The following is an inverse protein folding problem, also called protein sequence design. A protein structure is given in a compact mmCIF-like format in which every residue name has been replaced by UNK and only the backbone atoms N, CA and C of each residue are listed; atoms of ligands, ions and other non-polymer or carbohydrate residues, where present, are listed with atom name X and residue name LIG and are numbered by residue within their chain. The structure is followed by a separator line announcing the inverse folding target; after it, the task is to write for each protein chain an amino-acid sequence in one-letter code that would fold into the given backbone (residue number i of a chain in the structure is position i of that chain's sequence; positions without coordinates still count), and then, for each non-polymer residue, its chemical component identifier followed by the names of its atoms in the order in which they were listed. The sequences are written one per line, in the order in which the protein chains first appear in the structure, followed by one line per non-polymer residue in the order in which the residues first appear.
data_IF_597041829764
#
_entry.id   IF_597041829764
#
_cell.length_a   1.000
_cell.length_b   1.000
_cell.length_c   1.000
_cell.angle_alpha   90.00
_cell.angle_beta   90.00
_cell.angle_gamma   90.00
#
_symmetry.space_group_name_H-M   'P 1'
#
loop_
_entity.id
_entity.type
_entity.pdbx_description
1 polymer ?
#
# COMPACT_ATOMS: atom_id res chain seq x y z
N UNK A 1 16.71 -20.14 -2.50
CA UNK A 1 15.94 -20.32 -3.91
C UNK A 1 14.79 -19.42 -3.57
N UNK A 2 14.58 -18.34 -4.68
CA UNK A 2 13.40 -17.54 -4.72
C UNK A 2 11.97 -18.51 -4.97
N UNK A 3 11.00 -18.16 -4.11
CA UNK A 3 9.40 -19.04 -4.13
C UNK A 3 9.20 -17.67 -5.39
N UNK A 4 8.91 -17.76 -6.11
CA UNK A 4 7.98 -17.64 -7.38
C UNK A 4 6.67 -17.53 -6.80
N UNK A 5 5.69 -16.24 -6.82
CA UNK A 5 4.11 -16.12 -6.88
C UNK A 5 3.48 -17.36 -7.37
N UNK A 6 3.78 -17.92 -8.82
CA UNK A 6 3.04 -18.95 -8.96
C UNK A 6 3.46 -20.55 -7.97
N UNK A 7 4.68 -20.71 -7.68
CA UNK A 7 4.92 -21.32 -6.64
C UNK A 7 4.32 -21.43 -4.97
N UNK A 8 4.50 -20.02 -4.60
CA UNK A 8 3.77 -19.65 -3.37
C UNK A 8 2.06 -20.14 -3.80
N UNK A 9 1.43 -19.96 -4.79
CA UNK A 9 -0.07 -19.82 -4.18
C UNK A 9 -0.56 -21.25 -4.67
N UNK A 10 0.24 -21.84 -5.82
CA UNK A 10 0.38 -23.58 -5.33
C UNK A 10 0.23 -23.94 -4.25
N UNK A 11 1.08 -23.53 -3.44
CA UNK A 11 1.72 -24.20 -2.33
C UNK A 11 0.55 -24.04 -1.14
N UNK A 12 0.18 -22.60 -1.28
CA UNK A 12 -0.58 -22.13 0.04
C UNK A 12 -2.32 -22.71 -0.27
N UNK A 13 -2.72 -23.08 -1.74
CA UNK A 13 -3.67 -23.73 -2.34
C UNK A 13 -3.82 -24.90 -1.72
N UNK A 14 -2.44 -26.00 -1.91
CA UNK A 14 -2.35 -27.53 -1.28
C UNK A 14 -2.40 -26.96 0.10
N UNK A 15 -2.14 -26.25 0.74
CA UNK A 15 -1.98 -26.01 2.49
C UNK A 15 -3.56 -25.72 2.90
N UNK A 16 -4.28 -24.90 2.05
CA UNK A 16 -5.39 -24.65 2.69
C UNK A 16 -6.90 -26.02 2.34
N UNK A 17 -6.38 -26.43 1.11
CA UNK A 17 -6.48 -27.95 1.18
C UNK A 17 -6.53 -29.15 2.23
N UNK A 18 -5.15 -29.17 2.44
CA UNK A 18 -5.21 -30.30 3.49
C UNK A 18 -5.38 -29.87 5.11
N UNK A 19 -5.85 -28.62 4.92
CA UNK A 19 -5.76 -28.06 6.59
C UNK A 19 -7.19 -26.83 6.36
N UNK A 20 -8.12 -27.34 5.56
CA UNK A 20 -9.22 -26.40 5.47
C UNK A 20 -9.86 -25.37 6.65
N UNK A 21 -10.08 -25.95 8.10
CA UNK A 21 -10.03 -25.67 9.11
C UNK A 21 -9.21 -24.50 9.97
N UNK A 22 -8.25 -24.41 8.65
CA UNK A 22 -6.64 -23.40 9.31
C UNK A 22 -6.68 -22.09 8.98
N UNK A 23 -6.89 -20.91 9.70
CA UNK A 23 -7.27 -19.85 9.49
C UNK A 23 -6.10 -19.49 8.46
N UNK A 24 -4.78 -19.82 9.43
CA UNK A 24 -3.46 -19.34 8.86
C UNK A 24 -3.26 -19.87 7.10
N UNK A 25 -3.83 -20.65 7.02
CA UNK A 25 -3.97 -21.59 5.36
C UNK A 25 -4.45 -20.47 4.39
N UNK A 26 -5.46 -19.95 4.69
CA UNK A 26 -6.62 -18.99 4.00
C UNK A 26 -5.62 -17.49 3.94
N UNK A 27 -5.37 -17.25 5.09
CA UNK A 27 -4.54 -15.81 5.29
C UNK A 27 -3.74 -15.84 4.02
N UNK A 28 -2.55 -16.68 4.20
CA UNK A 28 -1.67 -16.98 3.76
C UNK A 28 -1.87 -16.80 2.10
N UNK A 29 -2.90 -17.80 1.86
CA UNK A 29 -3.67 -17.72 0.23
C UNK A 29 -3.80 -16.53 -0.25
N UNK A 30 -4.65 -15.86 0.56
CA UNK A 30 -5.08 -14.40 0.24
C UNK A 30 -3.65 -13.53 0.03
N UNK A 31 -2.76 -13.48 1.00
CA UNK A 31 -1.74 -12.84 0.62
C UNK A 31 -0.62 -13.03 -0.60
N UNK A 32 -0.81 -14.27 -1.60
CA UNK A 32 -0.22 -14.86 -2.29
C UNK A 32 -1.05 -14.47 -3.54
N UNK A 33 -2.43 -14.67 -3.56
CA UNK A 33 -2.91 -13.67 -4.70
C UNK A 33 -2.88 -12.43 -4.36
N UNK A 34 -2.54 -11.83 -3.23
CA UNK A 34 -2.25 -10.14 -3.68
C UNK A 34 -0.82 -9.74 -4.05
N UNK A 35 0.25 -10.60 -4.24
CA UNK A 35 1.28 -10.33 -4.47
C UNK A 35 1.15 -11.09 -6.13
N UNK A 36 0.19 -11.42 -6.63
CA UNK A 36 0.30 -11.85 -8.12
C UNK A 36 -0.85 -10.57 -8.54
N UNK A 37 -2.12 -10.25 -8.04
CA UNK A 37 -2.33 -8.91 -8.26
C UNK A 37 -1.74 -7.80 -8.58
N UNK A 38 -0.90 -7.52 -7.95
CA UNK A 38 -0.07 -6.09 -7.95
C UNK A 38 0.67 -6.51 -8.27
N UNK A 39 1.64 -7.28 -9.09
CA UNK A 39 1.86 -7.79 -10.30
C UNK A 39 1.20 -7.69 -11.60
N UNK A 40 0.19 -8.27 -11.78
CA UNK A 40 -0.69 -8.09 -12.54
C UNK A 40 -0.92 -6.24 -13.03
N UNK A 41 -1.56 -5.48 -11.80
CA UNK A 41 -1.45 -4.03 -11.78
C UNK A 41 -0.01 -3.80 -12.77
N UNK A 42 0.92 -3.74 -12.27
CA UNK A 42 1.78 -3.38 -12.61
C UNK A 42 1.84 -3.74 -14.36
N UNK A 43 1.83 -4.26 -14.72
CA UNK A 43 1.84 -5.28 -15.93
C UNK A 43 0.34 -4.70 -16.90
N UNK A 44 -0.28 -3.75 -16.26
CA UNK A 44 -1.63 -3.10 -17.16
C UNK A 44 -2.75 -4.63 -17.16
N UNK A 45 -2.69 -5.71 -16.85
CA UNK A 45 -3.32 -6.92 -16.37
C UNK A 45 -4.64 -6.69 -15.84
N UNK A 46 -5.26 -5.74 -15.84
CA UNK A 46 -6.22 -5.18 -15.23
C UNK A 46 -7.64 -6.14 -14.64
N UNK A 47 -8.04 -7.34 -15.65
CA UNK A 47 -8.80 -8.19 -15.82
C UNK A 47 -8.59 -8.98 -15.08
N UNK A 48 -7.30 -9.59 -15.03
CA UNK A 48 -6.46 -10.90 -14.15
C UNK A 48 -6.25 -10.15 -12.63
N UNK A 49 -6.53 -9.35 -12.49
CA UNK A 49 -6.22 -7.89 -11.24
C UNK A 49 -7.32 -8.43 -10.21
N UNK A 50 -8.60 -7.79 -10.95
CA UNK A 50 -10.10 -7.94 -10.46
C UNK A 50 -10.20 -9.32 -10.13
N UNK A 51 -9.61 -10.36 -10.81
CA UNK A 51 -10.22 -11.83 -10.61
C UNK A 51 -9.71 -12.10 -9.74
N UNK A 52 -8.43 -12.04 -8.91
CA UNK A 52 -7.70 -11.84 -7.91
C UNK A 52 -7.69 -11.06 -6.92
N UNK A 53 -8.51 -10.26 -7.00
CA UNK A 53 -8.86 -9.44 -5.90
C UNK A 53 -10.00 -9.96 -5.00
N UNK A 54 -11.14 -10.80 -5.68
CA UNK A 54 -11.94 -11.62 -5.53
C UNK A 54 -11.54 -13.01 -4.28
N UNK A 55 -10.55 -13.54 -5.41
CA UNK A 55 -10.08 -14.59 -4.85
C UNK A 55 -9.05 -14.26 -3.20
N UNK A 56 -8.84 -12.76 -3.10
CA UNK A 56 -7.89 -12.56 -1.99
C UNK A 56 -9.33 -12.05 -1.08
N UNK A 57 -10.31 -11.61 -1.09
CA UNK A 57 -11.49 -11.24 -0.16
C UNK A 57 -11.72 -12.35 -0.10
N UNK A 58 -12.20 -13.49 -0.82
CA UNK A 58 -12.59 -14.77 -0.32
C UNK A 58 -11.55 -15.51 0.39
N UNK A 59 -10.56 -15.60 0.19
CA UNK A 59 -9.63 -16.46 1.03
C UNK A 59 -9.52 -15.58 2.57
N UNK A 60 -9.91 -14.49 2.40
CA UNK A 60 -9.32 -13.52 4.03
C UNK A 60 -10.61 -13.63 4.57
N UNK A 61 -11.81 -13.76 3.68
CA UNK A 61 -12.89 -13.94 4.78
C UNK A 61 -13.48 -15.37 5.37
N UNK A 62 -12.94 -16.26 4.82
CA UNK A 62 -13.08 -17.26 4.76
C UNK A 62 -11.28 -17.59 6.43
N UNK A 63 -10.69 -17.06 6.06
CA UNK A 63 -9.67 -16.80 7.57
C UNK A 63 -9.89 -15.98 8.59
N UNK A 64 -11.22 -15.23 8.53
CA UNK A 64 -11.95 -14.40 9.82
C UNK A 64 -13.07 -15.24 10.06
N UNK A 65 -13.67 -16.13 9.13
CA UNK A 65 -14.89 -17.08 10.09
C UNK A 65 -14.57 -18.17 10.44
N UNK A 66 -13.08 -18.69 9.85
CA UNK A 66 -12.12 -19.47 11.04
C UNK A 66 -11.47 -18.93 12.16
N UNK A 67 -11.02 -17.68 12.44
CA UNK A 67 -10.18 -16.79 13.59
C UNK A 67 -10.71 -15.47 13.11
N UNK A 68 -12.05 -14.70 13.85
CA UNK A 68 -12.18 -13.54 13.83
C UNK A 68 -11.17 -12.42 14.74
N UNK A 69 -10.52 -13.33 15.16
CA UNK A 69 -9.31 -12.44 16.03
C UNK A 69 -8.01 -12.01 15.26
N UNK A 70 -7.76 -12.52 14.04
CA UNK A 70 -7.12 -12.36 12.71
C UNK A 70 -6.46 -10.73 12.13
N UNK A 71 -6.14 -9.99 13.31
CA UNK A 71 -6.45 -8.50 12.80
C UNK A 71 -5.80 -8.64 11.03
N UNK A 72 -4.94 -8.90 10.58
CA UNK A 72 -4.00 -8.61 9.77
C UNK A 72 -4.82 -9.38 8.53
N UNK A 73 -5.70 -10.12 8.48
CA UNK A 73 -6.88 -10.55 7.16
C UNK A 73 -7.61 -8.97 6.71
N UNK A 74 -8.14 -8.16 7.80
CA UNK A 74 -8.72 -7.27 7.56
C UNK A 74 -7.89 -6.12 6.82
N UNK A 75 -6.60 -5.97 6.36
CA UNK A 75 -6.05 -5.36 5.92
C UNK A 75 -6.49 -5.63 4.42
N UNK A 76 -6.07 -6.38 3.57
CA UNK A 76 -6.37 -7.08 2.37
C UNK A 76 -8.06 -6.95 2.12
N UNK A 77 -8.90 -7.65 2.86
CA UNK A 77 -10.31 -6.63 3.08
C UNK A 77 -10.66 -5.44 2.99
N UNK A 78 -10.00 -4.90 4.03
CA UNK A 78 -9.94 -3.31 3.91
C UNK A 78 -9.39 -2.49 2.60
N UNK A 79 -8.59 -3.06 1.58
CA UNK A 79 -7.47 -2.56 0.48
C UNK A 79 -9.06 -2.95 -0.53
N UNK A 80 -9.58 -3.91 -0.56
CA UNK A 80 -10.57 -4.73 -1.80
C UNK A 80 -11.48 -3.63 -1.40
N UNK A 81 -12.32 -3.38 -0.28
CA UNK A 81 -13.01 -2.76 0.29
C UNK A 81 -13.27 -1.26 -0.66
N UNK A 82 -11.97 -0.77 -0.06
CA UNK A 82 -11.76 0.79 -0.41
C UNK A 82 -11.93 1.25 -1.89
N UNK A 83 -10.49 0.33 -2.63
CA UNK A 83 -10.65 0.27 -4.08
C UNK A 83 -11.42 -0.39 -4.74
N UNK A 84 -12.24 -1.06 -4.49
CA UNK A 84 -13.62 -1.33 -4.98
C UNK A 84 -14.72 -0.39 -5.26
N UNK A 85 -14.42 0.46 -4.25
CA UNK A 85 -15.44 2.17 -4.31
C UNK A 85 -15.11 3.26 -4.95
N UNK A 86 -13.34 3.10 -4.48
CA UNK A 86 -13.14 4.52 -5.39
C UNK A 86 -13.29 4.32 -7.01
N UNK A 87 -13.09 2.93 -7.55
CA UNK A 87 -12.88 2.46 -8.78
C UNK A 87 -13.47 3.22 -9.94
N UNK A 88 -13.01 4.00 -11.03
CA UNK A 88 -13.64 4.47 -12.43
C UNK A 88 -15.15 4.11 -12.34
N UNK A 89 -15.63 4.78 -12.96
CA UNK A 89 -17.17 4.13 -13.55
C UNK A 89 -16.83 2.92 -14.34
N UNK A 90 -16.53 3.25 -15.37
CA UNK A 90 -16.12 2.13 -16.44
C UNK A 90 -15.44 0.71 -15.65
N UNK A 91 -14.96 0.57 -14.46
CA UNK A 91 -14.17 -0.34 -13.92
C UNK A 91 -15.62 -1.26 -13.21
N UNK A 92 -16.51 -0.05 -12.33
CA UNK A 92 -17.63 -0.24 -11.74
C UNK A 92 -18.36 -1.07 -12.63
N UNK A 93 -18.81 -0.74 -13.72
CA UNK A 93 -19.73 -1.40 -14.56
C UNK A 93 -18.92 -2.98 -15.07
N UNK A 94 -17.72 -2.80 -15.35
CA UNK A 94 -17.68 -4.13 -15.86
C UNK A 94 -17.26 -5.51 -14.61
N UNK A 95 -17.27 -4.39 -13.23
CA UNK A 95 -17.48 -5.22 -12.10
C UNK A 95 -18.28 -6.18 -11.62
N UNK A 96 -19.17 -4.96 -12.16
CA UNK A 96 -20.72 -5.32 -12.24
C UNK A 96 -20.56 -6.84 -13.23
N UNK A 97 -20.58 -6.74 -14.18
CA UNK A 97 -20.85 -7.58 -15.67
C UNK A 97 -20.33 -8.81 -14.97
N UNK A 98 -18.88 -9.07 -14.42
CA UNK A 98 -18.25 -10.10 -14.12
C UNK A 98 -19.10 -10.63 -12.68
N UNK A 99 -20.15 -9.94 -12.07
CA UNK A 99 -20.54 -10.50 -10.79
C UNK A 99 -19.16 -10.45 -9.59
N UNK A 100 -18.79 -9.21 -9.86
CA UNK A 100 -18.06 -9.16 -9.06
C UNK A 100 -17.96 -8.28 -7.52
N UNK A 101 -17.92 -9.01 -6.10
CA UNK A 101 -18.26 -8.09 -5.19
C UNK A 101 -18.27 -6.30 -5.24
N UNK A 102 -19.21 -5.42 -4.57
CA UNK A 102 -18.95 -4.30 -4.41
C UNK A 102 -17.65 -3.85 -3.52
N UNK A 103 -17.21 -2.63 -3.26
CA UNK A 103 -16.49 -1.69 -2.44
C UNK A 103 -17.46 -1.27 -1.33
N UNK A 104 -17.18 -0.49 -0.46
CA UNK A 104 -17.15 0.33 0.39
C UNK A 104 -16.38 1.12 1.00
N UNK A 105 -15.78 2.02 0.87
CA UNK A 105 -14.65 3.52 0.81
C UNK A 105 -14.26 2.89 2.92
N UNK A 106 -15.78 3.70 3.39
CA UNK A 106 -15.38 3.67 4.46
C UNK A 106 -15.21 2.65 5.31
N UNK A 107 -15.72 1.50 5.41
CA UNK A 107 -15.37 0.07 5.76
C UNK A 107 -14.08 -0.12 5.98
N UNK A 108 -13.61 -0.18 4.38
CA UNK A 108 -12.08 -0.51 3.62
C UNK A 108 -11.08 0.39 4.32
N UNK A 109 -11.55 1.72 5.16
CA UNK A 109 -10.64 2.53 5.43
C UNK A 109 -10.80 1.70 7.35
N UNK A 110 -11.68 1.79 7.33
CA UNK A 110 -11.84 1.42 9.00
C UNK A 110 -10.82 0.18 9.70
N UNK A 111 -11.22 -0.53 7.95
CA UNK A 111 -10.70 -2.16 8.19
C UNK A 111 -9.22 -2.61 7.98
N UNK A 112 -8.54 -1.22 7.48
CA UNK A 112 -6.79 -0.90 7.61
C UNK A 112 -5.91 -0.64 8.12
N UNK A 113 -7.00 0.82 9.41
CA UNK A 113 -7.01 1.25 10.01
C UNK A 113 -7.14 0.29 11.76
N UNK A 114 -7.78 -1.06 11.42
CA UNK A 114 -7.82 -1.74 12.40
C UNK A 114 -6.46 -2.99 12.42
N UNK A 115 -6.27 -3.32 11.02
CA UNK A 115 -5.40 -3.99 10.93
C UNK A 115 -4.12 -3.55 11.24
N UNK A 116 -3.54 -1.93 10.93
CA UNK A 116 -2.51 -0.95 11.50
C UNK A 116 -2.52 -1.06 13.23
N UNK A 117 -3.65 -0.80 13.49
CA UNK A 117 -3.72 -0.58 14.89
C UNK A 117 -3.40 -2.32 15.88
N UNK A 118 -4.39 -3.01 16.03
CA UNK A 118 -4.07 -4.15 16.21
C UNK A 118 -3.42 -5.69 15.85
N UNK A 119 -3.20 -5.46 14.78
CA UNK A 119 -2.21 -6.47 13.74
C UNK A 119 -0.85 -6.21 14.51
N UNK A 120 -0.30 -7.20 14.43
CA UNK A 120 1.48 -6.99 14.45
C UNK A 120 2.31 -7.57 13.10
N UNK A 121 1.80 -8.47 12.15
CA UNK A 121 2.82 -8.17 10.87
C UNK A 121 2.43 -7.61 9.95
N UNK A 122 1.33 -6.79 9.63
CA UNK A 122 1.40 -5.87 8.47
C UNK A 122 1.05 -4.03 8.71
N UNK A 123 1.40 -3.73 10.17
CA UNK A 123 1.56 -2.67 10.21
C UNK A 123 2.29 -1.51 10.03
N UNK A 124 3.07 -1.52 9.28
CA UNK A 124 4.05 -0.95 8.23
C UNK A 124 3.51 -0.89 7.32
N UNK A 125 3.23 -2.15 6.22
CA UNK A 125 2.34 -1.80 5.44
C UNK A 125 1.26 -1.35 4.76
N UNK A 126 0.16 -1.37 6.36
CA UNK A 126 -0.79 -0.73 6.09
C UNK A 126 -0.65 0.65 6.45
N UNK A 127 0.36 1.25 6.98
CA UNK A 127 0.84 2.56 7.33
C UNK A 127 1.14 3.10 5.65
N UNK A 128 2.01 2.68 5.10
CA UNK A 128 2.26 2.55 4.03
C UNK A 128 0.92 2.78 2.72
N UNK A 129 -0.06 1.68 2.79
CA UNK A 129 -1.03 1.81 1.92
C UNK A 129 -1.64 3.01 2.16
N UNK A 130 -2.28 3.34 3.27
CA UNK A 130 -2.84 4.13 4.30
C UNK A 130 -2.38 5.30 3.81
N UNK A 131 -1.20 5.80 3.64
CA UNK A 131 -0.53 6.98 3.64
C UNK A 131 -0.76 7.34 1.93
N UNK A 132 -0.81 6.53 1.15
CA UNK A 132 -1.09 6.34 -0.21
C UNK A 132 -2.47 6.83 -0.48
N UNK A 133 -3.17 6.02 -0.13
CA UNK A 133 -4.79 6.60 -0.15
C UNK A 133 -5.16 8.09 0.28
N UNK A 134 -4.41 8.17 1.83
CA UNK A 134 -4.51 9.88 2.22
C UNK A 134 -4.59 10.75 1.23
N UNK A 135 -3.20 10.49 0.93
CA UNK A 135 -2.81 11.46 -0.17
C UNK A 135 -3.69 11.81 -1.31
N UNK A 136 -3.65 10.60 -2.44
CA UNK A 136 -4.30 10.57 -3.21
C UNK A 136 -5.50 10.06 -4.00
N UNK A 137 -6.45 9.72 -2.75
CA UNK A 137 -7.81 9.80 -2.69
C UNK A 137 -8.43 10.35 -1.37
N UNK A 138 -7.94 10.40 -0.48
CA UNK A 138 -8.97 11.61 0.14
C UNK A 138 -8.19 13.16 0.50
N UNK A 139 -7.10 13.39 0.05
CA UNK A 139 -6.48 14.86 0.11
C UNK A 139 -6.09 15.20 1.33
N UNK A 140 -5.74 14.15 2.29
CA UNK A 140 -5.43 14.66 3.66
C UNK A 140 -4.16 14.46 3.87
N UNK A 141 -3.10 15.51 3.15
CA UNK A 141 -1.56 15.54 3.17
C UNK A 141 -1.30 15.32 4.77
N UNK A 142 -2.01 16.56 5.35
CA UNK A 142 -1.06 15.57 6.91
C UNK A 142 -1.28 14.81 7.46
N UNK A 143 -2.32 13.76 7.76
CA UNK A 143 -2.53 12.39 7.52
C UNK A 143 -1.59 11.58 7.01
N UNK A 144 -0.92 11.82 5.85
CA UNK A 144 0.01 11.46 5.06
C UNK A 144 1.02 11.32 5.52
N UNK A 145 1.81 12.13 5.74
CA UNK A 145 2.80 13.25 6.20
C UNK A 145 2.88 12.25 8.00
N UNK A 146 2.14 12.05 8.06
CA UNK A 146 2.03 12.05 9.66
C UNK A 146 2.18 10.09 9.95
N UNK A 147 1.91 9.58 9.15
CA UNK A 147 2.20 7.88 8.38
C UNK A 147 3.97 7.68 7.92
N UNK A 148 4.15 8.89 7.43
CA UNK A 148 5.23 8.62 6.30
C UNK A 148 6.40 9.02 7.68
N UNK A 149 5.95 9.79 8.09
CA UNK A 149 6.86 9.84 9.44
C UNK A 149 6.88 8.92 10.64
N UNK A 150 6.18 8.47 10.96
CA UNK A 150 5.83 7.05 11.36
C UNK A 150 6.85 5.83 11.16
N UNK A 151 6.43 5.57 9.54
CA UNK A 151 7.47 4.91 9.04
C UNK A 151 9.06 4.80 9.42
N UNK A 152 9.36 5.61 8.61
CA UNK A 152 10.48 6.79 9.04
C UNK A 152 11.26 6.66 10.50
N UNK A 153 10.26 6.91 11.56
CA UNK A 153 10.77 6.43 13.19
C UNK A 153 10.52 5.11 13.32
N UNK A 154 10.27 4.11 12.91
CA UNK A 154 10.36 2.55 12.96
C UNK A 154 11.44 1.83 11.85
N UNK A 155 11.86 2.94 10.73
CA UNK A 155 12.59 2.06 9.63
C UNK A 155 13.66 3.15 9.39
N UNK A 156 14.52 3.97 10.52
CA UNK A 156 15.11 5.27 10.25
C UNK A 156 16.18 4.55 9.09
N UNK A 157 16.81 3.14 8.62
CA UNK A 157 17.79 3.21 7.35
C UNK A 157 17.07 2.87 6.46
N UNK A 158 15.72 3.02 6.12
CA UNK A 158 14.96 3.12 5.17
C UNK A 158 14.53 4.33 4.06
N UNK A 159 15.74 4.76 3.12
CA UNK A 159 15.69 6.20 2.46
C UNK A 159 14.45 6.43 1.88
N UNK A 160 13.36 5.56 1.23
CA UNK A 160 12.58 5.84 0.66
C UNK A 160 11.36 6.68 1.51
N UNK A 161 11.35 6.76 2.77
CA UNK A 161 10.67 7.31 3.52
C UNK A 161 10.78 8.81 3.79
N UNK A 162 12.22 9.06 3.75
CA UNK A 162 12.34 10.25 3.29
C UNK A 162 12.54 11.09 2.05
N UNK A 163 12.87 10.34 1.57
CA UNK A 163 12.53 11.00 -0.14
C UNK A 163 10.56 11.25 -0.49
N UNK A 164 9.62 10.46 0.26
CA UNK A 164 8.44 10.27 0.03
C UNK A 164 7.65 11.67 1.22
N UNK A 165 8.46 11.56 2.11
CA UNK A 165 7.68 12.88 2.67
C UNK A 165 8.84 14.43 2.15
N UNK A 166 10.44 14.29 1.59
CA UNK A 166 10.15 15.38 0.62
C UNK A 166 9.28 15.69 -0.56
N UNK A 167 9.05 14.50 -1.38
CA UNK A 167 8.27 14.84 -2.21
C UNK A 167 6.58 15.57 -2.07
N UNK A 168 5.96 14.96 -0.88
CA UNK A 168 4.36 15.45 -0.13
C UNK A 168 5.10 17.07 0.20
N UNK A 169 6.20 17.30 0.43
CA UNK A 169 6.11 18.70 1.11
C UNK A 169 6.47 19.37 0.11
N UNK A 170 7.42 18.86 -1.05
CA UNK A 170 7.27 20.16 -2.06
C UNK A 170 6.01 20.10 -2.96
N UNK A 171 5.44 18.83 -3.82
CA UNK A 171 4.35 18.61 -4.24
C UNK A 171 3.24 19.26 -3.95
N UNK A 172 2.47 18.79 -2.59
CA UNK A 172 1.36 18.57 -2.16
C UNK A 172 1.33 20.37 -0.94
N UNK A 173 2.59 20.60 -0.53
CA UNK A 173 1.82 21.73 0.61
C UNK A 173 3.16 22.98 0.11
N UNK A 174 3.89 22.96 -1.21
CA UNK A 174 4.60 23.49 -1.28
C UNK A 174 5.51 24.25 -0.94
N UNK A 175 5.91 23.75 -0.10
CA UNK A 175 7.20 23.99 1.49
C UNK A 175 8.51 23.46 0.76
N UNK A 176 8.91 24.36 -0.02
CA UNK A 176 10.23 24.22 -0.96
C UNK A 176 11.68 23.80 0.45
N UNK A 177 10.87 24.71 1.43
CA UNK A 177 11.92 24.99 2.75
C UNK A 177 12.10 23.81 3.51
N UNK A 178 11.21 23.03 3.84
CA UNK A 178 10.69 21.90 4.46
C UNK A 178 11.37 20.62 3.72
N UNK A 179 10.93 20.78 2.64
CA UNK A 179 11.61 19.67 1.23
C UNK A 179 13.08 19.77 0.89
N UNK A 180 13.76 21.10 1.24
CA UNK A 180 15.37 20.91 0.98
C UNK A 180 16.10 20.26 2.26
N UNK A 181 15.48 20.07 3.73
CA UNK A 181 16.06 19.92 4.36
C UNK A 181 15.77 18.61 4.67
N UNK A 182 14.31 17.84 4.08
CA UNK A 182 14.27 16.51 4.16
C UNK A 182 15.08 16.09 3.00
N UNK A 183 15.41 16.54 1.54
CA UNK A 183 16.55 15.67 1.13
C UNK A 183 17.50 16.11 1.45
N UNK A 184 18.10 16.88 2.41
CA UNK A 184 19.82 17.14 2.87
C UNK A 184 19.72 15.63 4.09
N UNK A 185 18.69 15.83 4.96
CA UNK A 185 18.57 14.66 5.70
C UNK A 185 18.84 13.68 4.98
N UNK A 186 18.25 12.93 3.81
CA UNK A 186 18.54 12.08 3.00
C UNK A 186 19.88 11.63 2.38
N UNK A 187 20.29 12.82 1.93
CA UNK A 187 21.75 12.59 1.33
C UNK A 187 22.61 12.53 2.40
N UNK A 188 22.70 13.26 3.76
CA UNK A 188 23.51 12.89 4.65
C UNK A 188 22.93 11.36 5.31
N UNK A 189 22.17 10.83 5.27
CA UNK A 189 21.71 9.50 5.31
C UNK A 189 22.34 8.35 4.41
N UNK A 190 22.43 9.00 3.32
CA UNK A 190 23.30 7.73 2.15
C UNK A 190 24.72 7.82 2.11
N UNK A 191 25.71 7.33 2.04
CA UNK A 191 27.30 7.46 2.25
C UNK A 191 27.58 7.14 0.92
N UNK A 192 27.82 8.22 -0.30
CA UNK A 192 27.67 7.94 -1.77
C UNK A 192 27.39 9.10 -2.27
N UNK A 193 27.06 9.01 -3.54
CA UNK A 193 27.68 9.83 -4.48
C UNK A 193 25.76 9.01 -5.59
N UNK A 194 24.98 10.02 -5.39
CA UNK A 194 23.63 10.01 -5.86
C UNK A 194 23.06 10.81 -6.49
N UNK A 195 23.01 10.84 -8.01
CA UNK A 195 22.65 11.55 -9.03
C UNK A 195 21.34 12.00 -8.97
N UNK A 196 20.46 11.41 -8.55
CA UNK A 196 19.34 11.41 -8.88
C UNK A 196 18.46 12.48 -7.36
N UNK A 197 19.46 12.38 -6.22
CA UNK A 197 19.26 13.19 -5.23
C UNK A 197 20.37 14.58 -5.63
N UNK A 198 21.00 14.30 -6.31
CA UNK A 198 21.58 15.69 -6.89
C UNK A 198 21.26 16.52 -7.60
N UNK A 199 19.83 15.88 -8.88
CA UNK A 199 19.19 16.71 -9.24
C UNK A 199 17.93 16.93 -8.67
N UNK A 200 17.24 16.31 -7.54
CA UNK A 200 16.33 16.87 -6.98
C UNK A 200 16.69 18.04 -6.15
N UNK A 201 17.75 18.08 -5.68
CA UNK A 201 18.16 19.01 -4.58
C UNK A 201 18.88 20.75 -5.55
N UNK A 202 18.89 20.29 -6.88
CA UNK A 202 19.32 21.55 -7.44
C UNK A 202 18.26 21.93 -8.25
N UNK A 203 17.37 20.87 -8.60
CA UNK A 203 15.95 21.43 -8.73
C UNK A 203 15.11 22.60 -8.16
N UNK A 204 14.96 22.06 -6.86
CA UNK A 204 14.50 22.71 -5.63
C UNK A 204 15.36 23.97 -5.29
N UNK A 205 17.27 24.48 -5.62
CA UNK A 205 17.45 25.44 -5.48
C UNK A 205 16.97 26.43 -6.55
N UNK A 206 16.71 25.50 -7.76
CA UNK A 206 16.41 26.58 -9.25
C UNK A 206 15.04 27.36 -8.76
N UNK A 207 13.89 26.39 -8.08
CA UNK A 207 12.59 27.35 -8.14
C UNK A 207 12.44 27.70 -6.91
N UNK A 208 13.53 28.07 -5.60
CA UNK A 208 13.81 29.00 -4.81
C UNK A 208 14.46 30.11 -4.97
N UNK A 209 15.34 29.96 -5.98
CA UNK A 209 15.55 31.38 -6.96
C UNK A 209 14.76 32.42 -7.96
N UNK A 210 14.00 31.71 -8.21
CA UNK A 210 12.72 32.35 -9.24
C UNK A 210 11.44 32.90 -7.87
N UNK A 211 12.03 32.51 -6.96
CA UNK A 211 10.85 33.01 -5.96
C UNK A 211 11.05 34.17 -5.21
N UNK A 212 12.98 34.72 -5.32
CA UNK A 212 13.08 35.92 -5.27
C UNK A 212 13.42 37.07 -5.91
N UNK A 213 12.91 36.97 -6.99
CA UNK A 213 12.41 38.13 -8.16
C UNK A 213 11.23 38.36 -8.36
#
# INVERSE_FOLDING_TARGET
MAITTPAAITATEAWAQREPKRAEAWFYLGGAYGARAQWRVLRSQQLGAARDGKRIKDALERALALDPRMQEAYFGIGLYRYYADVAPTAAKLLRWLLLLPGGNRVEGLRDMLRARDAGHLLRDEADFQLQVIYLWYEHNVPEALSLLRGLRARRPHNPLFLQLIAETEDTYLHDITASQRTWQALRSARAGDDAELDLGLAELRRLRGNDDV
#
